data_IF_528980800174
#
_entry.id   IF_528980800174
#
_cell.length_a   1.000
_cell.length_b   1.000
_cell.length_c   1.000
_cell.angle_alpha   90.00
_cell.angle_beta   90.00
_cell.angle_gamma   90.00
#
_symmetry.space_group_name_H-M   'P 1'
#
loop_
_entity.id
_entity.type
_entity.pdbx_description
1 polymer ?
#
# COMPACT_ATOMS: atom_id res chain seq x y z
N UNK A 1 7.53 5.89 17.73
CA UNK A 1 7.89 7.53 18.50
C UNK A 1 6.56 7.79 19.16
N UNK A 2 5.52 7.58 19.07
CA UNK A 2 4.18 7.83 19.61
C UNK A 2 3.38 6.82 20.36
N UNK A 3 3.45 5.33 20.01
CA UNK A 3 3.10 4.00 20.67
C UNK A 3 3.07 4.04 22.15
N UNK A 4 4.21 4.44 22.83
CA UNK A 4 4.25 3.91 24.09
C UNK A 4 3.44 5.25 25.49
N UNK A 5 2.31 6.29 24.71
CA UNK A 5 1.63 7.32 25.09
C UNK A 5 -0.01 7.06 25.57
N UNK A 6 -0.27 6.03 24.72
CA UNK A 6 -1.93 6.11 24.49
C UNK A 6 -2.16 4.45 24.95
N UNK A 7 -1.41 3.61 24.90
CA UNK A 7 -1.31 2.38 26.02
C UNK A 7 -1.68 2.64 27.81
N UNK A 8 -1.44 3.58 28.14
CA UNK A 8 -0.95 4.21 29.51
C UNK A 8 -2.53 4.79 29.80
N UNK A 9 -3.63 5.17 29.91
CA UNK A 9 -4.10 5.81 30.29
C UNK A 9 -6.03 5.07 29.98
N UNK A 10 -6.09 4.74 28.76
CA UNK A 10 -7.34 3.38 28.73
C UNK A 10 -6.89 2.27 27.43
N UNK A 11 -6.66 1.20 28.06
CA UNK A 11 -6.33 0.11 27.38
C UNK A 11 -7.28 -0.41 26.18
N UNK A 12 -8.66 0.13 26.47
CA UNK A 12 -9.98 -0.08 25.76
C UNK A 12 -9.56 1.19 24.24
N UNK A 13 -9.22 2.43 24.06
CA UNK A 13 -9.13 3.65 23.16
C UNK A 13 -8.11 3.03 22.96
N UNK A 14 -7.05 2.66 23.25
CA UNK A 14 -5.62 2.42 22.69
C UNK A 14 -5.90 1.43 21.60
N UNK A 15 -6.56 0.24 22.14
CA UNK A 15 -6.64 -0.70 20.97
C UNK A 15 -7.56 -0.41 20.05
N UNK A 16 -8.71 0.36 20.28
CA UNK A 16 -9.29 0.92 19.34
C UNK A 16 -8.60 1.63 17.85
N UNK A 17 -8.40 2.67 18.66
CA UNK A 17 -6.91 3.47 17.38
C UNK A 17 -6.39 2.78 17.16
N UNK A 18 -5.76 1.71 17.55
CA UNK A 18 -4.49 0.65 16.98
C UNK A 18 -4.90 0.28 15.82
N UNK A 19 -6.46 -0.80 15.99
CA UNK A 19 -7.22 -1.19 14.72
C UNK A 19 -7.77 0.05 13.67
N UNK A 20 -7.74 1.04 14.05
CA UNK A 20 -8.09 2.02 13.48
C UNK A 20 -7.15 2.11 12.34
N UNK A 21 -6.27 2.34 13.07
CA UNK A 21 -4.54 2.89 12.00
C UNK A 21 -3.90 1.36 11.29
N UNK A 22 -4.25 0.50 11.70
CA UNK A 22 -4.23 -1.03 11.00
C UNK A 22 -4.92 -0.96 9.88
N UNK A 23 -6.06 -0.49 10.04
CA UNK A 23 -7.29 -0.52 8.38
C UNK A 23 -6.32 0.17 7.84
N UNK A 24 -5.91 1.46 8.00
CA UNK A 24 -5.46 2.25 6.77
C UNK A 24 -3.64 1.26 6.02
N UNK A 25 -3.47 0.52 6.82
CA UNK A 25 -2.55 -0.27 6.04
C UNK A 25 -3.19 -1.06 4.91
N UNK A 26 -4.22 -1.05 5.00
CA UNK A 26 -4.79 -2.39 3.89
C UNK A 26 -4.70 -1.78 2.67
N UNK A 27 -4.06 -0.51 1.98
CA UNK A 27 -3.23 -0.30 0.69
C UNK A 27 -1.83 -1.29 0.66
N UNK A 28 -1.21 -2.06 1.41
CA UNK A 28 -0.03 -2.44 1.36
C UNK A 28 -0.42 -3.75 1.21
N UNK A 29 -1.12 -3.67 -0.15
CA UNK A 29 -1.15 -5.08 -0.90
C UNK A 29 -0.49 -5.27 -2.38
N UNK A 30 -0.16 -6.43 -3.08
CA UNK A 30 0.54 -5.96 -3.85
C UNK A 30 0.26 -5.43 -5.48
N UNK A 31 -0.80 -4.92 -5.59
CA UNK A 31 -1.28 -4.31 -6.34
C UNK A 31 -0.96 -2.54 -6.83
N UNK A 32 -0.54 -2.30 -5.12
CA UNK A 32 -0.47 -1.21 -4.82
C UNK A 32 1.35 -0.51 -4.08
N UNK A 33 1.72 -1.89 -4.23
CA UNK A 33 3.22 -1.71 -3.19
C UNK A 33 4.21 -1.21 -4.08
N UNK A 34 3.81 -1.07 -5.45
CA UNK A 34 4.68 -0.57 -6.68
C UNK A 34 4.93 0.89 -6.90
N UNK A 35 3.75 1.83 -6.37
CA UNK A 35 3.56 2.94 -5.76
C UNK A 35 5.07 3.12 -4.99
N UNK A 36 5.58 2.67 -4.19
CA UNK A 36 6.38 2.63 -3.15
C UNK A 36 8.14 2.95 -3.92
N UNK A 37 7.88 2.22 -5.71
CA UNK A 37 9.46 2.14 -6.26
C UNK A 37 9.62 3.64 -6.72
N UNK A 38 8.97 4.35 -6.94
CA UNK A 38 8.81 5.71 -7.38
C UNK A 38 9.29 7.02 -5.74
N UNK A 39 8.91 6.16 -4.79
CA UNK A 39 8.55 7.12 -3.52
C UNK A 39 10.47 7.54 -3.28
N UNK A 40 10.66 8.93 -3.10
CA UNK A 40 12.46 9.03 -2.76
C UNK A 40 12.07 9.03 -1.35
N UNK A 41 11.34 9.22 -0.69
CA UNK A 41 11.68 9.23 0.81
C UNK A 41 12.30 7.88 1.20
N UNK A 42 12.05 6.74 0.24
CA UNK A 42 12.54 5.26 0.92
C UNK A 42 14.17 5.26 0.09
N UNK A 43 15.09 4.47 1.34
CA UNK A 43 16.16 4.37 0.87
C UNK A 43 16.30 3.62 -0.48
N UNK A 44 17.43 4.06 -1.10
CA UNK A 44 17.62 3.59 -2.30
C UNK A 44 17.66 1.92 -2.25
N UNK A 45 18.60 1.33 -1.39
CA UNK A 45 18.87 0.00 -0.83
C UNK A 45 17.75 -0.67 -1.19
N UNK A 46 16.77 -0.29 -0.47
CA UNK A 46 15.00 -0.96 -0.35
C UNK A 46 14.37 -0.40 -1.40
N UNK A 47 14.40 0.36 -1.92
CA UNK A 47 13.92 0.50 -3.42
C UNK A 47 14.02 -0.45 -4.42
N UNK A 48 15.73 -0.94 -4.67
CA UNK A 48 16.28 -1.40 -5.50
C UNK A 48 16.30 -2.96 -4.98
N UNK A 49 15.43 -3.26 -3.96
CA UNK A 49 15.57 -4.54 -3.05
C UNK A 49 13.96 -5.21 -3.44
N UNK A 50 12.89 -3.92 -3.82
CA UNK A 50 12.20 -4.15 -3.61
C UNK A 50 11.52 -4.70 -5.48
N UNK A 51 11.86 -4.01 -6.05
CA UNK A 51 12.54 -3.64 -7.91
C UNK A 51 12.80 -5.60 -7.97
N UNK A 52 14.17 -5.91 -7.30
CA UNK A 52 14.52 -7.13 -7.82
C UNK A 52 13.71 -8.34 -7.50
N UNK A 53 12.95 -8.32 -6.21
CA UNK A 53 11.97 -9.19 -5.71
C UNK A 53 10.68 -9.17 -6.72
N UNK A 54 10.59 -7.76 -7.12
CA UNK A 54 9.33 -8.47 -8.28
C UNK A 54 9.84 -9.47 -9.66
N UNK A 55 11.14 -8.83 -9.84
CA UNK A 55 11.95 -9.13 -11.28
C UNK A 55 12.21 -10.48 -10.48
N UNK A 56 11.55 -11.50 -9.84
CA UNK A 56 11.54 -12.89 -8.98
C UNK A 56 10.42 -13.57 -9.86
N UNK A 57 9.43 -12.80 -9.94
CA UNK A 57 7.97 -13.13 -10.03
C UNK A 57 7.71 -13.07 -12.25
N UNK A 58 7.47 -13.92 -12.59
CA UNK A 58 6.70 -13.98 -14.18
C UNK A 58 6.18 -12.75 -14.08
N UNK A 59 6.26 -11.71 -15.27
CA UNK A 59 5.66 -11.09 -15.55
C UNK A 59 4.59 -12.02 -16.59
N UNK A 60 2.91 -12.35 -15.96
CA UNK A 60 1.59 -12.34 -16.58
C UNK A 60 1.20 -11.43 -16.86
N UNK A 61 0.65 -11.39 -18.15
CA UNK A 61 -0.27 -10.77 -18.57
C UNK A 61 -1.55 -10.89 -17.84
N UNK A 62 -2.10 -11.99 -17.79
CA UNK A 62 -3.66 -12.37 -17.46
C UNK A 62 -3.73 -12.05 -15.82
N UNK A 63 -3.50 -10.91 -15.23
CA UNK A 63 -3.26 -10.98 -13.91
C UNK A 63 -4.63 -10.18 -13.65
N UNK A 64 -6.11 -10.68 -13.36
CA UNK A 64 -7.27 -10.07 -13.72
C UNK A 64 -7.06 -8.86 -12.55
N UNK A 65 -7.72 -7.84 -12.98
CA UNK A 65 -8.41 -6.55 -11.64
C UNK A 65 -9.34 -7.63 -10.75
N UNK A 66 -8.93 -7.10 -9.41
CA UNK A 66 -10.19 -7.19 -8.60
C UNK A 66 -9.76 -6.83 -7.38
N UNK A 67 -11.11 -7.77 -5.99
CA UNK A 67 -10.87 -7.30 -4.74
C UNK A 67 -9.23 -7.52 -4.42
N UNK A 68 -8.25 -6.57 -3.72
CA UNK A 68 -6.81 -6.82 -3.32
C UNK A 68 -7.02 -7.82 -2.17
N UNK A 69 -5.91 -9.09 -1.57
CA UNK A 69 -6.14 -9.47 -0.38
C UNK A 69 -5.31 -8.87 0.65
N UNK A 70 -6.10 -8.01 1.15
CA UNK A 70 -5.20 -7.58 2.11
C UNK A 70 -4.58 -8.23 3.60
N UNK A 71 -3.31 -7.22 3.61
CA UNK A 71 -2.26 -7.99 3.98
C UNK A 71 -2.94 -8.06 6.22
N UNK A 72 -2.54 -9.40 6.81
CA UNK A 72 -2.78 -9.31 8.02
C UNK A 72 -1.22 -8.73 8.95
N UNK A 73 -1.68 -7.22 9.34
CA UNK A 73 -0.22 -6.79 10.01
C UNK A 73 -0.58 -7.22 11.51
N UNK A 74 0.27 -7.31 12.07
CA UNK A 74 0.94 -7.23 13.36
C UNK A 74 1.41 -6.02 13.99
N UNK A 75 0.47 -4.98 14.86
CA UNK A 75 1.38 -3.58 14.66
C UNK A 75 2.45 -3.81 16.01
N UNK A 76 2.19 -4.82 16.45
CA UNK A 76 3.54 -5.13 17.20
C UNK A 76 4.68 -5.77 16.65
N UNK A 77 4.77 -5.81 15.71
CA UNK A 77 5.79 -6.51 14.37
C UNK A 77 5.98 -5.48 13.14
N UNK A 78 6.06 -3.91 13.39
CA UNK A 78 5.92 -3.27 11.94
C UNK A 78 7.21 -2.82 12.32
N UNK A 79 8.14 -3.45 11.27
CA UNK A 79 9.38 -2.68 10.50
C UNK A 79 9.54 -2.05 9.61
N UNK A 80 9.02 -0.56 9.61
CA UNK A 80 8.99 0.20 8.76
C UNK A 80 10.09 1.02 8.64
N UNK A 81 10.88 0.99 7.39
CA UNK A 81 10.11 0.96 5.94
C UNK A 81 10.59 -0.63 5.36
N UNK A 82 11.49 -1.15 6.08
CA UNK A 82 12.31 -2.41 5.49
C UNK A 82 11.20 -3.77 5.31
N UNK A 83 10.00 -3.53 6.08
CA UNK A 83 9.01 -4.61 5.66
C UNK A 83 8.34 -4.30 4.35
N UNK A 84 8.52 -3.33 3.46
CA UNK A 84 8.16 -3.07 2.16
C UNK A 84 8.03 -4.22 1.34
N UNK A 85 9.24 -4.73 1.62
CA UNK A 85 9.13 -5.91 0.02
C UNK A 85 8.79 -7.09 0.54
N UNK A 86 8.29 -7.56 2.11
CA UNK A 86 7.25 -8.64 2.12
C UNK A 86 5.57 -8.21 1.30
N UNK A 87 5.75 -7.07 0.93
CA UNK A 87 4.27 -6.92 0.17
C UNK A 87 4.74 -6.75 -1.14
N UNK A 88 5.73 -7.44 -1.73
CA UNK A 88 6.34 -7.32 -3.11
C UNK A 88 5.71 -8.91 -3.89
N UNK A 89 4.78 -8.78 -4.75
CA UNK A 89 4.33 -10.24 -5.15
C UNK A 89 3.94 -10.20 -6.35
N UNK A 90 3.42 -11.54 -7.43
CA UNK A 90 3.30 -11.81 -8.30
C UNK A 90 2.30 -10.89 -9.01
N UNK A 91 1.14 -9.89 -8.27
CA UNK A 91 0.20 -9.24 -8.56
C UNK A 91 0.84 -7.75 -9.08
N UNK A 92 1.97 -7.35 -8.01
CA UNK A 92 2.45 -6.24 -8.47
C UNK A 92 2.95 -6.00 -9.67
N UNK A 93 2.62 -6.77 -10.60
CA UNK A 93 2.73 -6.72 -12.10
C UNK A 93 1.20 -5.91 -13.02
N UNK A 94 0.26 -5.91 -12.01
CA UNK A 94 -1.10 -5.71 -12.56
C UNK A 94 -0.77 -4.02 -12.85
N UNK A 95 -0.17 -2.77 -12.21
CA UNK A 95 0.04 -1.70 -12.70
C UNK A 95 0.14 -1.79 -14.15
N UNK A 96 1.84 -2.21 -14.47
CA UNK A 96 2.62 -2.25 -15.41
C UNK A 96 1.51 -2.90 -16.50
N UNK A 97 0.63 -3.99 -16.02
CA UNK A 97 -0.27 -4.62 -17.67
C UNK A 97 -1.26 -3.21 -17.88
N UNK A 98 -1.96 -2.64 -16.55
CA UNK A 98 -3.14 -1.70 -17.26
C UNK A 98 -2.61 -0.79 -17.50
N UNK A 99 -1.58 -0.35 -17.20
CA UNK A 99 -0.50 1.02 -18.24
C UNK A 99 0.10 0.49 -19.67
N UNK A 100 -0.18 -0.77 -19.97
CA UNK A 100 0.29 -1.55 -21.50
C UNK A 100 1.57 -1.24 -21.32
N UNK A 101 2.48 -0.86 -20.26
CA UNK A 101 4.02 -1.02 -20.68
C UNK A 101 4.62 -2.09 -20.95
N UNK A 102 5.61 -2.21 -22.21
CA UNK A 102 6.38 -3.04 -22.51
C UNK A 102 7.46 -3.27 -22.09
N UNK A 103 8.36 -4.20 -22.41
CA UNK A 103 9.86 -4.69 -21.01
C UNK A 103 10.43 -3.72 -21.50
N UNK A 104 10.82 -2.94 -23.00
CA UNK A 104 11.83 -2.05 -23.20
C UNK A 104 11.73 -0.74 -22.18
N UNK A 105 10.17 0.02 -21.88
CA UNK A 105 9.96 0.92 -20.74
C UNK A 105 10.19 0.51 -19.38
N UNK A 106 10.72 -0.34 -19.04
CA UNK A 106 11.34 -1.19 -18.03
C UNK A 106 12.83 -1.25 -17.39
N UNK A 107 13.70 -0.65 -18.58
CA UNK A 107 15.06 -0.77 -18.61
C UNK A 107 15.51 -0.59 -17.51
N UNK A 108 14.83 0.65 -16.99
CA UNK A 108 15.31 1.53 -15.57
C UNK A 108 15.71 0.41 -14.29
N UNK A 109 14.37 -0.77 -14.57
CA UNK A 109 14.39 -1.89 -13.14
C UNK A 109 15.56 -2.77 -12.89
N UNK A 110 16.51 -2.62 -14.15
CA UNK A 110 17.92 -3.16 -14.46
C UNK A 110 18.77 -2.40 -14.06
N UNK A 111 18.98 -1.57 -13.71
CA UNK A 111 20.57 -0.47 -13.30
C UNK A 111 19.79 -0.27 -11.92
N UNK A 112 20.80 0.36 -11.26
CA UNK A 112 21.16 0.97 -9.57
C UNK A 112 19.94 1.74 -9.81
N UNK A 113 19.46 2.62 -8.35
CA UNK A 113 18.35 3.18 -8.46
C UNK A 113 18.68 5.07 -8.69
N UNK A 114 20.36 5.10 -8.10
CA UNK A 114 20.74 5.97 -8.13
C UNK A 114 20.91 6.52 -9.73
N UNK A 115 20.65 5.58 -10.45
CA UNK A 115 20.22 6.16 -12.37
C UNK A 115 19.04 6.10 -12.76
N UNK A 116 18.01 5.71 -11.64
CA UNK A 116 16.72 6.39 -12.41
C UNK A 116 16.23 7.52 -12.62
N UNK A 117 16.40 8.44 -11.85
CA UNK A 117 16.15 9.74 -12.26
C UNK A 117 16.57 10.37 -13.50
N UNK A 118 17.62 9.99 -14.12
CA UNK A 118 18.69 9.61 -15.29
C UNK A 118 17.95 9.27 -17.00
N UNK A 119 17.64 8.17 -16.13
CA UNK A 119 16.65 7.19 -17.56
C UNK A 119 14.97 8.33 -17.72
N UNK A 120 14.96 8.41 -18.90
CA UNK A 120 13.97 9.05 -19.59
C UNK A 120 12.33 8.07 -19.24
N UNK A 121 12.79 7.06 -19.59
CA UNK A 121 11.15 6.40 -19.23
C UNK A 121 11.11 6.06 -18.53
N UNK A 122 12.06 6.09 -17.05
CA UNK A 122 11.50 6.01 -15.68
C UNK A 122 10.95 7.11 -15.55
N UNK A 123 11.35 8.33 -15.42
CA UNK A 123 10.92 9.96 -15.30
C UNK A 123 9.63 9.67 -15.86
N UNK A 124 9.11 9.62 -17.42
CA UNK A 124 7.66 9.33 -17.45
C UNK A 124 6.54 8.50 -17.00
N UNK A 125 7.48 7.50 -16.09
CA UNK A 125 6.38 6.45 -15.48
C UNK A 125 6.23 7.51 -14.50
N UNK A 126 6.96 7.85 -13.58
CA UNK A 126 6.88 8.08 -12.49
C UNK A 126 5.89 9.62 -12.68
N UNK A 127 5.86 10.15 -14.15
CA UNK A 127 5.14 11.34 -13.80
C UNK A 127 3.79 10.69 -14.33
N UNK A 128 3.65 10.01 -14.74
CA UNK A 128 1.85 9.00 -14.89
C UNK A 128 1.14 8.85 -13.19
N UNK A 129 2.76 8.33 -12.81
CA UNK A 129 2.40 7.40 -11.39
C UNK A 129 1.72 8.74 -10.53
N UNK A 130 2.53 10.17 -10.64
CA UNK A 130 2.31 10.69 -9.46
C UNK A 130 1.05 11.82 -9.85
N UNK A 131 0.49 11.27 -11.46
CA UNK A 131 -0.28 11.74 -11.91
C UNK A 131 -1.90 10.95 -11.64
N UNK A 132 -1.59 9.80 -10.63
CA UNK A 132 -2.81 8.88 -9.84
C UNK A 132 -3.34 10.26 -9.25
N UNK A 133 -4.36 11.19 -9.08
CA UNK A 133 -5.42 11.32 -8.17
C UNK A 133 -5.60 11.02 -6.35
N UNK A 134 -4.93 11.37 -5.70
CA UNK A 134 -5.32 10.45 -4.70
C UNK A 134 -6.82 11.21 -4.13
N UNK A 135 -7.33 11.70 -4.60
CA UNK A 135 -8.42 12.33 -4.35
C UNK A 135 -9.79 11.24 -3.92
N UNK A 136 -9.68 10.09 -4.54
CA UNK A 136 -10.78 8.78 -4.28
C UNK A 136 -10.45 8.66 -3.20
N UNK A 137 -9.42 8.84 -2.35
CA UNK A 137 -8.77 7.92 -0.89
C UNK A 137 -9.79 8.33 0.07
N UNK A 138 -9.48 9.75 0.38
CA UNK A 138 -9.81 10.65 1.37
C UNK A 138 -11.84 10.35 1.31
N UNK A 139 -12.63 10.32 -0.14
CA UNK A 139 -13.73 10.30 -0.10
C UNK A 139 -13.90 8.74 0.16
N UNK A 140 -13.24 7.64 -0.27
CA UNK A 140 -13.24 6.36 0.05
C UNK A 140 -13.92 6.32 1.36
N UNK A 141 -12.76 6.66 2.34
CA UNK A 141 -12.26 6.26 3.17
C UNK A 141 -13.18 7.58 4.53
N UNK A 142 -13.91 8.46 4.29
CA UNK A 142 -14.88 8.93 4.89
C UNK A 142 -16.23 8.36 4.75
N UNK A 143 -16.49 7.71 3.25
CA UNK A 143 -17.90 7.02 3.02
C UNK A 143 -17.77 5.29 4.03
N UNK A 144 -16.45 4.89 4.45
CA UNK A 144 -16.58 3.85 5.02
C UNK A 144 -16.87 4.23 6.41
N UNK A 145 -15.69 5.26 6.98
CA UNK A 145 -16.48 5.50 8.77
C UNK A 145 -17.30 6.12 8.76
N UNK A 146 -17.67 6.71 7.85
CA UNK A 146 -19.39 6.77 7.70
C UNK A 146 -20.47 5.97 7.71
N UNK A 147 -20.00 4.67 7.05
CA UNK A 147 -20.54 3.21 7.35
C UNK A 147 -20.28 2.80 8.05
N UNK A 148 -19.10 2.80 8.93
CA UNK A 148 -18.85 1.80 9.72
C UNK A 148 -19.89 2.28 11.04
N UNK A 149 -19.91 3.48 11.34
CA UNK A 149 -20.50 4.20 12.16
C UNK A 149 -21.94 4.02 12.12
N UNK A 150 -22.73 3.90 11.23
CA UNK A 150 -24.16 3.62 11.18
C UNK A 150 -24.53 2.33 11.19
N UNK A 151 -23.94 1.53 11.12
CA UNK A 151 -23.63 0.01 11.02
C UNK A 151 -23.50 -0.40 12.88
N UNK A 152 -21.98 0.55 13.26
CA UNK A 152 -21.75 -0.04 14.86
C UNK A 152 -23.78 0.86 15.58
N UNK A 153 -23.56 2.03 15.74
CA UNK A 153 -25.10 2.43 15.96
C UNK A 153 -26.54 2.15 16.17
N UNK A 154 -26.80 1.17 14.74
CA UNK A 154 -27.96 0.59 14.40
C UNK A 154 -28.15 -0.96 15.44
N UNK A 155 -26.89 -1.38 15.80
CA UNK A 155 -26.45 -2.88 16.46
C UNK A 155 -26.80 -2.65 17.96
N UNK A 156 -26.72 -1.09 18.39
CA UNK A 156 -27.04 -0.72 19.49
C UNK A 156 -28.30 -0.72 19.95
N UNK A 157 -28.72 -0.24 18.97
CA UNK A 157 -30.17 0.18 19.18
C UNK A 157 -31.42 -1.51 19.40
N UNK A 158 -30.82 -2.28 18.70
CA UNK A 158 -31.42 -3.83 18.51
C UNK A 158 -30.73 -4.64 19.50
N UNK A 159 -29.74 -4.39 20.62
CA UNK A 159 -29.43 -4.95 22.09
C UNK A 159 -30.34 -4.33 22.90
N UNK A 160 -30.64 -2.98 23.16
CA UNK A 160 -31.49 -2.19 23.64
C UNK A 160 -33.16 -2.72 23.86
N UNK A 161 -33.25 -3.56 23.35
CA UNK A 161 -34.59 -4.04 22.97
C UNK A 161 -35.37 -5.83 23.12
N UNK A 162 -33.95 -6.36 24.09
CA UNK A 162 -34.38 -7.65 24.69
C UNK A 162 -35.08 -7.95 25.82
#
# INVERSE_FOLDING_TARGET
>A
FKDKLVKKKDETVGNVAIKCICNHLWYLTEELIVFSFFDESLPNALRESMVKQLLTFNRSKDIPPGKPKFPLINPDEIDYPNQLNLFVGAKSWLLFNLLNIDGEMLDWMQVPVVYWEKMSRYRKLKEIVSAFEVVTDCAVRAIKMITDFKDATTNTTRSSFR
#
